data_IF_644925951402
#
_entry.id   IF_644925951402
#
_cell.length_a   1.000
_cell.length_b   1.000
_cell.length_c   1.000
_cell.angle_alpha   90.00
_cell.angle_beta   90.00
_cell.angle_gamma   90.00
#
_symmetry.space_group_name_H-M   'P 1'
#
loop_
_entity.id
_entity.type
_entity.pdbx_description
1 polymer ?
#
# COMPACT_ATOMS: atom_id res chain seq x y z
N UNK A 1 -12.46 -1.41 12.14
CA UNK A 1 -11.90 -2.23 11.37
C UNK A 1 -12.70 -3.62 12.33
N UNK A 2 -13.12 -4.67 11.96
CA UNK A 2 -13.38 -6.29 12.43
C UNK A 2 -12.45 -6.64 12.82
N UNK A 3 -12.91 -7.77 13.71
CA UNK A 3 -12.09 -8.66 14.43
C UNK A 3 -10.81 -9.75 13.52
N UNK A 4 -11.94 -10.40 12.44
CA UNK A 4 -11.11 -11.12 11.39
C UNK A 4 -10.61 -10.77 10.53
N UNK A 5 -10.48 -9.18 10.42
CA UNK A 5 -9.44 -8.44 9.81
C UNK A 5 -7.80 -8.02 10.65
N UNK A 6 -8.09 -8.56 11.41
CA UNK A 6 -7.03 -8.10 12.68
C UNK A 6 -6.11 -9.94 13.00
N UNK A 7 -6.88 -11.16 13.13
CA UNK A 7 -7.04 -12.31 13.14
C UNK A 7 -5.98 -12.86 11.92
N UNK A 8 -6.38 -12.30 10.34
CA UNK A 8 -6.11 -12.43 9.19
C UNK A 8 -4.66 -12.12 9.22
N UNK A 9 -4.47 -10.62 9.46
CA UNK A 9 -3.16 -10.24 9.51
C UNK A 9 -1.90 -11.17 10.48
N UNK A 10 -2.52 -11.27 11.46
CA UNK A 10 -1.74 -12.08 12.64
C UNK A 10 -1.37 -13.60 12.33
N UNK A 11 -2.29 -14.10 11.13
CA UNK A 11 -2.19 -15.90 10.34
C UNK A 11 -1.02 -14.99 9.32
N UNK A 12 -0.76 -14.14 8.22
CA UNK A 12 0.06 -13.63 7.23
C UNK A 12 1.31 -13.35 7.90
N UNK A 13 1.46 -12.94 9.39
CA UNK A 13 2.73 -12.46 10.10
C UNK A 13 2.96 -11.51 9.50
N UNK A 14 2.17 -10.12 9.18
CA UNK A 14 2.52 -9.02 8.50
C UNK A 14 3.81 -8.17 9.06
N UNK A 15 3.21 -8.45 10.14
CA UNK A 15 4.55 -7.31 11.29
C UNK A 15 5.77 -7.59 11.54
N UNK A 16 5.91 -8.96 11.10
CA UNK A 16 7.36 -9.71 11.56
C UNK A 16 7.88 -9.56 9.89
N UNK A 17 7.30 -9.64 8.92
CA UNK A 17 7.54 -9.39 7.64
C UNK A 17 7.99 -8.07 7.01
N UNK A 18 7.43 -7.44 8.02
CA UNK A 18 7.51 -5.88 7.26
C UNK A 18 6.62 -5.64 6.14
N UNK A 19 5.80 -6.13 5.90
CA UNK A 19 4.17 -6.77 4.75
C UNK A 19 3.18 -5.64 5.15
N UNK A 20 2.66 -4.94 4.38
CA UNK A 20 1.61 -4.31 4.54
C UNK A 20 0.28 -4.45 3.28
N UNK A 21 -1.37 -4.73 3.95
CA UNK A 21 -1.95 -4.70 3.64
C UNK A 21 -2.91 -2.92 2.57
N UNK A 22 -3.21 -3.30 1.86
CA UNK A 22 -3.57 -1.75 1.00
C UNK A 22 -4.79 -1.42 2.17
N UNK A 23 -5.28 -1.77 2.97
CA UNK A 23 -5.80 -0.65 3.89
C UNK A 23 -4.78 -0.20 5.05
N UNK A 24 -4.07 -0.61 5.37
CA UNK A 24 -2.14 -0.22 6.16
C UNK A 24 -1.63 0.82 5.29
N UNK A 25 -1.44 0.53 3.91
CA UNK A 25 -0.88 1.77 3.28
C UNK A 25 -1.92 2.89 3.45
N UNK A 26 -3.26 2.48 2.91
CA UNK A 26 -4.32 3.82 3.04
C UNK A 26 -3.76 4.53 4.43
N UNK A 27 -3.93 3.52 5.48
CA UNK A 27 -3.70 4.00 6.99
C UNK A 27 -2.73 4.91 7.27
N UNK A 28 -1.45 4.40 6.77
CA UNK A 28 -0.12 4.84 6.63
C UNK A 28 -0.10 5.96 6.03
N UNK A 29 -0.37 6.37 4.56
CA UNK A 29 -0.61 7.92 4.11
C UNK A 29 -1.55 8.29 4.78
N UNK A 30 -2.25 8.35 5.02
CA UNK A 30 -3.40 8.98 6.18
C UNK A 30 -2.63 9.86 7.14
N UNK A 31 -1.82 8.99 8.09
CA UNK A 31 -1.31 9.61 9.08
C UNK A 31 0.10 10.23 8.81
N UNK A 32 0.73 9.83 7.69
CA UNK A 32 2.40 10.37 7.21
C UNK A 32 2.16 11.57 6.58
N UNK A 33 1.09 11.61 5.96
CA UNK A 33 1.20 12.69 5.00
C UNK A 33 0.11 14.39 5.25
N UNK A 34 0.95 15.38 5.92
CA UNK A 34 0.33 16.40 6.45
C UNK A 34 -0.46 17.35 6.05
N UNK A 35 -0.66 17.21 4.09
CA UNK A 35 -1.15 18.39 3.55
C UNK A 35 -1.84 17.39 2.88
N UNK A 36 -3.41 17.68 2.92
CA UNK A 36 -4.37 17.11 2.37
C UNK A 36 -4.61 17.54 1.00
N UNK A 37 -3.86 17.78 -0.63
CA UNK A 37 -4.05 17.78 -1.54
C UNK A 37 -3.17 16.92 -1.78
N UNK A 38 -1.90 16.87 -1.35
CA UNK A 38 -1.19 15.77 -1.68
C UNK A 38 -1.28 14.25 -1.11
N UNK A 39 -2.06 13.85 0.04
CA UNK A 39 -2.76 13.30 0.79
C UNK A 39 -3.82 12.29 -0.69
N UNK A 40 -4.94 13.31 -0.96
CA UNK A 40 -5.60 13.11 -1.39
C UNK A 40 -5.16 12.15 -3.13
N UNK A 41 -4.15 12.82 -3.78
CA UNK A 41 -3.78 12.30 -5.29
C UNK A 41 -3.00 11.10 -4.40
N UNK A 42 -1.76 11.19 -3.52
CA UNK A 42 -1.32 9.77 -3.60
C UNK A 42 -2.01 8.72 -2.79
N UNK A 43 -3.38 8.81 -2.59
CA UNK A 43 -4.10 8.09 -1.99
C UNK A 43 -5.23 7.45 -3.23
N UNK A 44 -5.34 8.64 -4.04
CA UNK A 44 -5.96 8.00 -5.50
C UNK A 44 -4.91 7.17 -6.46
N UNK A 45 -3.78 7.40 -6.18
CA UNK A 45 -2.64 6.82 -7.16
C UNK A 45 -2.68 5.74 -6.73
N UNK A 46 -2.50 5.74 -5.67
CA UNK A 46 -2.27 4.02 -4.80
C UNK A 46 -3.60 3.07 -5.15
N UNK A 47 -4.63 4.19 -4.91
CA UNK A 47 -5.81 2.85 -5.11
C UNK A 47 -6.08 2.38 -6.62
N UNK A 48 -5.67 3.78 -7.22
CA UNK A 48 -5.51 3.26 -8.96
C UNK A 48 -4.62 2.08 -9.51
N UNK A 49 -3.53 2.17 -8.79
CA UNK A 49 -2.57 1.19 -8.84
C UNK A 49 -2.64 -0.33 -8.28
N UNK A 50 -3.73 -0.39 -7.36
CA UNK A 50 -3.93 -1.18 -6.39
C UNK A 50 -5.24 -2.50 -7.19
N UNK A 51 -6.16 -1.34 -7.73
CA UNK A 51 -6.90 -1.94 -8.86
C UNK A 51 -6.60 -2.69 -9.95
N UNK A 52 -5.10 -1.78 -10.80
CA UNK A 52 -5.11 -2.76 -11.88
C UNK A 52 -4.04 -3.35 -11.00
N UNK A 53 -3.15 -3.88 -10.15
CA UNK A 53 -2.52 -5.17 -9.72
C UNK A 53 -3.62 -6.45 -9.45
N UNK A 54 -5.05 -6.17 -8.90
CA UNK A 54 -5.67 -6.99 -8.58
C UNK A 54 -6.48 -7.54 -10.12
N UNK A 55 -6.36 -6.53 -10.76
CA UNK A 55 -6.90 -7.23 -12.45
C UNK A 55 -6.05 -7.86 -12.95
N UNK A 56 -4.75 -7.83 -12.33
CA UNK A 56 -3.45 -8.24 -13.71
C UNK A 56 -3.12 -7.03 -14.93
N UNK A 57 -3.74 -6.05 -14.79
CA UNK A 57 -3.12 -4.85 -15.83
C UNK A 57 -1.72 -4.27 -14.95
N UNK A 58 -1.53 -4.27 -16.39
CA UNK A 58 0.04 -2.83 -15.89
C UNK A 58 -0.07 -1.82 -15.28
N UNK A 59 0.81 -1.62 -14.19
CA UNK A 59 0.68 -0.49 -13.11
C UNK A 59 1.10 0.73 -13.51
N UNK A 60 0.78 1.87 -13.36
CA UNK A 60 1.20 3.11 -13.76
C UNK A 60 2.22 3.11 -12.63
N UNK A 61 2.68 2.94 -11.65
CA UNK A 61 3.43 2.95 -9.95
C UNK A 61 4.75 1.96 -10.08
N UNK A 62 5.28 1.57 -11.07
CA UNK A 62 6.10 0.62 -11.15
C UNK A 62 7.23 0.60 -9.52
N UNK A 63 7.62 1.71 -9.05
CA UNK A 63 8.04 1.43 -8.19
C UNK A 63 7.82 0.90 -7.07
N UNK A 64 6.24 0.88 -6.95
CA UNK A 64 5.42 0.35 -6.12
C UNK A 64 5.43 -1.43 -5.97
N UNK A 65 6.17 -2.25 -5.74
CA UNK A 65 6.85 -3.35 -5.32
C UNK A 65 5.89 -4.06 -4.85
N UNK A 66 5.02 -5.11 -5.51
CA UNK A 66 4.05 -6.04 -4.32
C UNK A 66 3.86 -7.41 -4.75
N UNK A 67 3.18 -8.14 -3.34
CA UNK A 67 3.68 -9.62 -3.43
C UNK A 67 2.34 -9.56 -3.45
N UNK A 68 1.75 -11.54 -3.60
CA UNK A 68 0.80 -11.99 -3.66
C UNK A 68 0.93 -13.31 -2.44
N UNK A 69 0.07 -12.69 -1.49
CA UNK A 69 0.26 -13.68 -0.43
C UNK A 69 -0.60 -15.10 -1.09
N UNK A 70 0.72 -16.20 -0.75
CA UNK A 70 0.10 -17.60 -1.59
C UNK A 70 -1.46 -18.06 -1.32
N UNK A 71 -1.09 -18.22 0.41
CA UNK A 71 -2.72 -18.64 0.59
C UNK A 71 -4.31 -17.55 0.58
N UNK A 72 -3.86 -16.65 1.09
CA UNK A 72 -5.01 -15.26 1.03
C UNK A 72 -5.15 -15.12 -0.37
N UNK A 73 -4.31 -15.10 -1.19
CA UNK A 73 -4.27 -14.45 -2.43
C UNK A 73 -4.69 -13.26 -2.58
N UNK A 74 -4.13 -12.25 -1.24
CA UNK A 74 -3.98 -11.06 -1.12
C UNK A 74 -2.88 -10.34 -1.83
N UNK A 75 -3.04 -9.07 -2.36
CA UNK A 75 -2.17 -8.26 -2.67
C UNK A 75 -1.11 -7.37 -1.34
N UNK A 76 -0.40 -7.75 -1.24
CA UNK A 76 0.66 -6.91 -0.18
C UNK A 76 1.97 -5.97 -0.72
N UNK A 77 2.08 -5.04 0.42
CA UNK A 77 3.17 -4.35 -0.21
C UNK A 77 4.32 -4.17 0.89
N UNK A 78 5.26 -4.43 0.51
CA UNK A 78 6.76 -3.99 1.73
C UNK A 78 6.73 -2.99 2.02
N UNK A 79 6.74 -2.60 3.18
CA UNK A 79 6.87 -0.90 3.60
C UNK A 79 7.86 -0.29 3.14
N UNK A 80 9.06 -1.05 2.93
CA UNK A 80 10.11 -0.25 1.99
C UNK A 80 9.73 0.24 1.24
N UNK A 81 8.93 -0.65 0.80
CA UNK A 81 8.94 -0.30 -1.28
C UNK A 81 7.54 0.90 -1.32
N UNK A 82 6.94 1.07 -0.32
CA UNK A 82 5.81 2.18 0.05
C UNK A 82 7.03 3.10 0.25
N UNK A 83 7.61 3.54 1.71
CA UNK A 83 8.14 4.18 2.00
C UNK A 83 9.08 5.13 0.88
N UNK A 84 9.92 4.53 -0.01
CA UNK A 84 10.21 4.52 -1.58
C UNK A 84 9.44 5.11 -2.59
N UNK A 85 9.06 4.65 -2.30
CA UNK A 85 7.66 4.83 -3.43
C UNK A 85 6.71 6.93 -3.25
N UNK A 86 6.75 6.78 -1.92
CA UNK A 86 6.58 8.19 -0.83
C UNK A 86 7.73 8.95 -1.37
N UNK A 87 8.88 8.57 -1.42
CA UNK A 87 10.02 9.73 -1.22
C UNK A 87 10.44 10.00 -2.73
N UNK A 88 9.80 9.28 -4.05
CA UNK A 88 9.82 9.54 -5.05
C UNK A 88 8.98 10.30 -5.57
N UNK A 89 7.49 9.91 -5.28
CA UNK A 89 6.32 10.72 -5.47
C UNK A 89 6.27 12.06 -4.77
N UNK A 90 7.08 12.40 -3.71
CA UNK A 90 7.24 13.89 -3.18
C UNK A 90 8.20 14.66 -3.74
N UNK A 91 8.88 14.28 -4.90
CA UNK A 91 10.00 14.89 -5.58
C UNK A 91 9.44 16.29 -6.12
N UNK A 92 7.97 16.42 -6.64
CA UNK A 92 7.06 17.04 -6.96
C UNK A 92 6.74 18.23 -5.92
N UNK A 93 7.14 18.19 -4.46
CA UNK A 93 6.67 19.20 -3.49
C UNK A 93 7.96 20.03 -3.45
N UNK A 94 8.86 20.97 -4.33
CA UNK A 94 9.35 21.76 -4.15
C UNK A 94 9.37 23.20 -4.92
#
# INVERSE_FOLDING_TARGET
MGIRSKLKKELMNLDALGLMTADDVRAYLNVHLKIARDKFSLISRFNTHHSQVQAGLPSTEKALKFERHRLFKDVLYPKTAVQKWLSQACQTCG
#
